data_IF_074872477314
#
_entry.id   IF_074872477314
#
_cell.length_a   1.000
_cell.length_b   1.000
_cell.length_c   1.000
_cell.angle_alpha   90.00
_cell.angle_beta   90.00
_cell.angle_gamma   90.00
#
_symmetry.space_group_name_H-M   'P 1'
#
loop_
_entity.id
_entity.type
_entity.pdbx_description
1 polymer ?
#
# COMPACT_ATOMS: atom_id res chain seq x y z
N UNK A 1 -12.63 -5.59 -32.28
CA UNK A 1 -12.83 -5.41 -30.66
C UNK A 1 -12.40 -6.22 -30.59
N UNK A 2 -10.63 -6.72 -29.78
CA UNK A 2 -10.18 -7.91 -28.95
C UNK A 2 -10.91 -8.09 -27.65
N UNK A 3 -11.35 -8.68 -27.00
CA UNK A 3 -11.79 -9.40 -25.94
C UNK A 3 -10.93 -9.43 -25.08
N UNK A 4 -10.84 -8.39 -24.50
CA UNK A 4 -9.57 -8.46 -23.10
C UNK A 4 -10.62 -9.13 -22.10
N UNK A 5 -9.59 -10.14 -22.03
CA UNK A 5 -10.68 -11.40 -20.82
C UNK A 5 -9.47 -10.68 -19.56
N UNK A 6 -10.63 -9.70 -18.95
CA UNK A 6 -9.84 -9.20 -17.77
C UNK A 6 -9.46 -9.80 -16.14
N UNK A 7 -9.95 -11.16 -16.25
CA UNK A 7 -9.63 -12.21 -15.17
C UNK A 7 -8.34 -12.82 -15.71
N UNK A 8 -7.44 -12.58 -16.52
CA UNK A 8 -6.43 -13.36 -16.97
C UNK A 8 -5.10 -12.23 -17.10
N UNK A 9 -5.40 -10.81 -16.74
CA UNK A 9 -4.18 -10.18 -16.15
C UNK A 9 -3.73 -10.48 -14.54
N UNK A 10 -2.54 -10.88 -14.38
CA UNK A 10 -2.17 -10.92 -13.23
C UNK A 10 -2.40 -9.56 -12.50
N UNK A 11 -3.29 -9.44 -11.36
CA UNK A 11 -3.06 -8.19 -10.83
C UNK A 11 -2.06 -7.82 -10.19
N UNK A 12 -0.93 -7.38 -10.61
CA UNK A 12 0.17 -6.58 -10.26
C UNK A 12 -0.31 -5.52 -8.81
N UNK A 13 -0.46 -6.33 -8.01
CA UNK A 13 -0.66 -5.17 -6.61
C UNK A 13 0.02 -3.98 -6.43
N UNK A 14 -0.62 -3.13 -7.05
CA UNK A 14 0.03 -1.94 -6.46
C UNK A 14 0.86 -1.90 -5.35
N UNK A 15 0.09 -2.02 -4.79
CA UNK A 15 1.06 -1.91 -3.44
C UNK A 15 0.90 -3.05 -2.45
N UNK A 16 1.57 -3.52 -1.89
CA UNK A 16 2.29 -4.65 -0.65
C UNK A 16 1.77 -3.80 0.66
N UNK A 17 1.67 -5.16 1.58
CA UNK A 17 1.59 -4.85 3.19
C UNK A 17 3.08 -4.11 3.60
N UNK A 18 4.61 -4.37 2.98
CA UNK A 18 5.55 -3.37 3.94
C UNK A 18 5.44 -2.54 3.15
N UNK A 19 4.95 -1.60 1.89
CA UNK A 19 4.93 -0.53 0.93
C UNK A 19 3.89 0.04 1.82
N UNK A 20 2.94 -0.09 2.83
CA UNK A 20 2.22 0.56 3.24
C UNK A 20 2.79 1.66 4.25
N UNK A 21 3.43 0.92 5.25
CA UNK A 21 4.41 1.93 6.05
C UNK A 21 5.14 2.63 5.76
N UNK A 22 6.02 2.88 4.74
CA UNK A 22 7.19 3.75 4.16
C UNK A 22 5.64 4.65 3.54
N UNK A 23 4.73 4.24 2.67
CA UNK A 23 3.96 5.50 2.56
C UNK A 23 3.55 5.94 3.36
N UNK A 24 2.86 5.56 4.69
CA UNK A 24 2.59 6.48 5.46
C UNK A 24 4.02 7.69 6.48
N UNK A 25 5.39 6.57 6.24
CA UNK A 25 6.22 7.01 6.70
C UNK A 25 6.84 8.58 5.72
N UNK A 26 6.27 8.05 4.66
CA UNK A 26 7.12 9.53 3.84
C UNK A 26 6.70 11.14 3.84
N UNK A 27 5.36 11.18 4.56
CA UNK A 27 4.50 11.95 4.81
C UNK A 27 4.44 12.28 6.69
N UNK A 28 5.29 11.80 7.08
CA UNK A 28 5.43 11.74 8.76
C UNK A 28 4.04 11.60 9.33
N UNK A 29 3.58 10.33 9.09
CA UNK A 29 2.17 10.37 10.03
C UNK A 29 2.11 9.37 10.68
N UNK A 30 1.90 9.52 12.03
CA UNK A 30 1.35 8.07 12.63
C UNK A 30 0.14 7.28 12.16
N UNK A 31 0.11 5.83 12.90
CA UNK A 31 -1.11 5.43 12.31
C UNK A 31 -2.51 5.56 12.24
N UNK A 32 -2.21 6.52 13.27
CA UNK A 32 -4.01 6.88 13.43
C UNK A 32 -4.31 7.87 12.26
N UNK A 33 -3.55 9.02 12.24
CA UNK A 33 -3.32 9.34 11.12
C UNK A 33 -3.52 9.54 9.24
N UNK A 34 -2.50 8.27 9.40
CA UNK A 34 -2.88 7.63 8.24
C UNK A 34 -4.10 6.47 7.69
N UNK A 35 -4.55 6.06 9.29
CA UNK A 35 -5.68 5.42 9.06
C UNK A 35 -7.02 6.25 8.94
N UNK A 36 -6.84 7.34 9.29
CA UNK A 36 -8.45 8.92 9.29
C UNK A 36 -7.83 8.77 7.58
N UNK A 37 -6.92 8.79 7.22
CA UNK A 37 -7.25 9.67 5.62
C UNK A 37 -7.23 8.34 4.59
N UNK A 38 -7.21 6.90 5.26
CA UNK A 38 -7.67 5.70 4.05
C UNK A 38 -9.17 5.39 4.61
N UNK A 39 -9.50 6.11 5.50
CA UNK A 39 -10.81 5.39 6.54
C UNK A 39 -10.68 3.70 6.70
N UNK A 40 -9.60 3.50 7.74
CA UNK A 40 -9.21 1.85 8.34
C UNK A 40 -8.78 2.55 9.81
N UNK A 41 -9.91 1.79 10.10
CA UNK A 41 -8.94 1.57 11.87
C UNK A 41 -7.61 1.89 12.20
N UNK A 42 -6.78 2.63 13.23
CA UNK A 42 -5.68 2.16 13.42
C UNK A 42 -5.10 1.04 14.10
N UNK A 43 -6.03 -0.02 14.71
CA UNK A 43 -5.43 -1.34 15.26
C UNK A 43 -5.63 -1.92 13.54
N UNK A 44 -6.59 -1.72 12.87
CA UNK A 44 -6.49 -2.57 11.35
C UNK A 44 -5.34 -2.33 10.21
N UNK A 45 -4.70 -0.84 10.50
CA UNK A 45 -3.93 -0.59 9.83
C UNK A 45 -2.78 -1.09 10.61
N UNK A 46 -2.42 -1.24 11.58
CA UNK A 46 -1.33 -1.88 12.06
C UNK A 46 -0.97 -2.96 11.98
N UNK A 47 -2.27 -4.10 11.99
CA UNK A 47 -2.35 -5.50 11.20
C UNK A 47 -1.53 -5.46 10.05
N UNK A 48 -2.44 -4.84 9.51
CA UNK A 48 -2.01 -4.36 7.76
C UNK A 48 -0.28 -4.08 7.36
N UNK A 49 0.11 -3.22 8.09
CA UNK A 49 1.44 -2.94 7.98
C UNK A 49 2.51 -4.10 8.66
N UNK A 50 2.06 -4.78 9.91
CA UNK A 50 2.96 -6.10 10.41
C UNK A 50 2.83 -7.60 9.22
N UNK A 51 1.53 -7.83 8.74
CA UNK A 51 1.73 -8.42 7.20
C UNK A 51 0.57 -9.76 8.20
N UNK A 52 0.01 -9.48 9.22
CA UNK A 52 -0.86 -9.95 10.38
C UNK A 52 -2.48 -10.10 9.50
N UNK A 53 -2.80 -9.42 8.77
CA UNK A 53 -4.04 -9.57 8.01
C UNK A 53 -3.70 -9.05 6.87
N UNK A 54 -4.54 -10.14 6.00
CA UNK A 54 -4.40 -10.21 4.52
C UNK A 54 -4.47 -9.05 3.64
N UNK A 55 -4.17 -8.52 3.14
CA UNK A 55 -4.53 -6.96 2.14
C UNK A 55 -5.94 -7.70 0.86
N UNK A 56 -6.62 -7.48 1.58
CA UNK A 56 -7.75 -7.38 0.93
C UNK A 56 -8.34 -7.11 -0.26
N UNK A 57 -8.79 -6.95 -1.52
CA UNK A 57 -9.16 -5.69 -2.24
C UNK A 57 -9.90 -4.57 -1.77
N UNK A 58 -10.70 -4.81 -0.59
CA UNK A 58 -11.38 -3.80 0.00
C UNK A 58 -10.27 -2.66 1.04
N UNK A 59 -9.38 -3.07 1.63
CA UNK A 59 -8.16 -2.65 2.42
C UNK A 59 -7.55 -2.21 1.37
N UNK A 60 -6.55 -2.85 -0.03
CA UNK A 60 -5.89 -1.87 -1.09
C UNK A 60 -6.78 -0.85 -1.78
N UNK A 61 -8.29 -0.76 -2.23
CA UNK A 61 -8.74 -0.09 -2.40
C UNK A 61 -8.83 1.47 -1.28
N UNK A 62 -9.10 0.73 -0.14
CA UNK A 62 -9.22 2.13 0.96
C UNK A 62 -7.74 3.00 1.03
N UNK A 63 -6.55 1.93 0.72
CA UNK A 63 -5.37 2.70 0.71
C UNK A 63 -4.85 3.45 -0.17
N UNK A 64 -5.40 2.87 -1.86
CA UNK A 64 -4.76 3.19 -2.95
C UNK A 64 -5.65 4.94 -2.83
N UNK A 65 -6.79 4.92 -2.05
CA UNK A 65 -7.84 6.19 -2.02
C UNK A 65 -7.10 7.25 -1.13
N UNK A 66 -6.30 6.86 0.34
CA UNK A 66 -5.74 7.62 1.10
C UNK A 66 -4.46 8.04 0.32
N UNK A 67 -3.60 7.01 -0.57
CA UNK A 67 -2.74 7.66 -1.49
C UNK A 67 -2.68 8.74 -2.40
N UNK A 68 -3.71 8.96 -3.00
CA UNK A 68 -4.47 9.68 -3.61
C UNK A 68 -4.72 11.39 -3.05
N UNK A 69 -5.33 10.37 -1.77
CA UNK A 69 -5.76 12.08 -1.10
C UNK A 69 -4.06 12.73 -0.48
N UNK A 70 -3.36 11.95 -0.56
CA UNK A 70 -2.00 12.63 0.00
C UNK A 70 -1.23 12.82 -1.25
N UNK A 71 -1.57 13.16 -2.25
CA UNK A 71 -1.08 13.45 -3.71
C UNK A 71 0.18 12.85 -3.67
N UNK A 72 0.13 11.52 -3.52
CA UNK A 72 1.54 10.91 -3.36
C UNK A 72 1.85 10.29 -5.35
N UNK A 73 2.78 10.87 -5.85
CA UNK A 73 2.90 10.42 -7.13
C UNK A 73 3.30 9.24 -7.74
N UNK A 74 2.97 8.71 -8.64
CA UNK A 74 3.36 7.50 -9.26
C UNK A 74 5.18 7.13 -9.25
N UNK A 75 5.73 8.49 -9.21
CA UNK A 75 7.55 7.76 -8.93
C UNK A 75 8.15 7.51 -7.56
N UNK A 76 6.93 8.39 -6.50
CA UNK A 76 6.79 8.48 -4.91
C UNK A 76 6.78 6.59 -4.96
N UNK A 77 5.99 6.06 -5.41
CA UNK A 77 5.18 5.12 -4.77
C UNK A 77 6.45 3.99 -5.87
N UNK A 78 6.60 3.82 -7.08
CA UNK A 78 7.70 3.40 -7.39
C UNK A 78 9.29 3.61 -6.45
N UNK A 79 9.36 4.65 -6.08
CA UNK A 79 11.01 4.98 -5.24
C UNK A 79 10.29 4.42 -3.44
N UNK A 80 9.34 4.05 -3.02
CA UNK A 80 8.83 3.08 -1.60
C UNK A 80 8.88 1.97 -2.19
N UNK A 81 8.91 1.38 -3.47
CA UNK A 81 8.95 0.13 -3.62
C UNK A 81 10.10 -0.11 -4.01
N UNK A 82 11.27 0.50 -4.25
CA UNK A 82 12.39 -0.01 -4.25
C UNK A 82 13.07 0.11 -2.91
N UNK A 83 12.76 0.82 -2.00
CA UNK A 83 12.90 0.51 -0.63
C UNK A 83 12.91 -0.83 -0.05
N UNK A 84 11.69 -0.72 -0.31
CA UNK A 84 10.99 -2.49 0.54
C UNK A 84 12.12 -3.50 -0.31
N UNK A 85 12.14 -3.70 -1.39
CA UNK A 85 13.13 -4.44 -1.85
C UNK A 85 14.33 -4.68 -1.36
N UNK A 86 15.24 -3.39 -1.20
CA UNK A 86 16.42 -3.14 -0.77
C UNK A 86 16.66 -3.30 0.60
N UNK A 87 15.58 -3.50 1.51
CA UNK A 87 15.37 -3.79 2.50
C UNK A 87 15.22 -5.62 2.40
N UNK A 88 13.86 -5.64 2.07
CA UNK A 88 13.94 -7.30 2.47
C UNK A 88 15.36 -8.06 1.93
N UNK A 89 16.13 -7.31 0.76
CA UNK A 89 17.69 -8.30 0.16
C UNK A 89 18.96 -8.28 1.57
N UNK A 90 18.16 -7.36 2.28
CA UNK A 90 19.59 -7.67 3.70
C UNK A 90 19.22 -7.87 4.47
N UNK A 91 17.55 -8.73 4.51
CA UNK A 91 17.52 -9.65 6.16
C UNK A 91 17.52 -10.84 5.04
N UNK A 92 17.97 -11.38 4.08
CA UNK A 92 18.49 -12.39 3.15
C UNK A 92 19.65 -12.49 3.57
#
# INVERSE_FOLDING_TARGET
MIGVNVNSLPHERKVNYQMIKYVRLSRNMTQGKFGEVCKIDQSVLAKLERGELPLSPHYEAKIMDGIHALNISQLELVSVKRIVELKEQRIK
#
